data_IF_458611969524
#
_entry.id   IF_458611969524
#
_cell.length_a   1.000
_cell.length_b   1.000
_cell.length_c   1.000
_cell.angle_alpha   90.00
_cell.angle_beta   90.00
_cell.angle_gamma   90.00
#
_symmetry.space_group_name_H-M   'P 1'
#
loop_
_entity.id
_entity.type
_entity.pdbx_description
1 polymer ?
#
# COMPACT_ATOMS: atom_id res chain seq x y z
N UNK A 1 -21.66 -1.08 1.25
CA UNK A 1 -20.23 -2.49 0.89
C UNK A 1 -18.72 -1.43 1.15
N UNK A 2 -18.48 -2.81 1.43
CA UNK A 2 -17.22 -2.86 2.45
C UNK A 2 -15.86 -2.10 1.46
N UNK A 3 -15.44 -1.16 2.06
CA UNK A 3 -13.86 0.15 1.64
C UNK A 3 -13.19 -1.57 2.05
N UNK A 4 -12.27 -2.48 1.22
CA UNK A 4 -11.51 -3.23 1.71
C UNK A 4 -10.00 -2.43 1.52
N UNK A 5 -9.46 -1.89 2.47
CA UNK A 5 -8.42 -1.37 2.76
C UNK A 5 -7.20 -2.55 2.81
N UNK A 6 -7.02 -2.71 1.78
CA UNK A 6 -6.14 -4.22 1.87
C UNK A 6 -4.26 -3.59 2.20
N UNK A 7 -3.98 -3.79 3.14
CA UNK A 7 -2.64 -3.26 4.11
C UNK A 7 -1.67 -4.24 3.38
N UNK A 8 -1.28 -3.93 2.70
CA UNK A 8 0.39 -4.68 2.33
C UNK A 8 1.52 -4.41 2.87
N UNK A 9 1.31 -5.13 3.97
CA UNK A 9 3.15 -5.13 5.19
C UNK A 9 4.07 -6.23 4.24
N UNK A 10 5.07 -5.35 4.09
CA UNK A 10 6.33 -5.96 3.34
C UNK A 10 7.12 -6.51 4.25
N UNK A 11 6.92 -8.19 4.30
CA UNK A 11 8.11 -8.71 5.28
C UNK A 11 9.44 -8.19 5.34
N UNK A 12 9.89 -7.81 6.33
CA UNK A 12 11.03 -6.94 6.62
C UNK A 12 12.17 -8.33 6.99
N UNK A 13 13.38 -8.66 6.11
CA UNK A 13 14.18 -9.63 6.00
C UNK A 13 14.76 -9.30 7.73
N UNK A 14 15.25 -10.76 8.40
CA UNK A 14 16.10 -10.80 9.01
C UNK A 14 17.50 -10.63 8.93
N UNK A 15 18.68 -9.66 9.79
CA UNK A 15 19.96 -10.04 9.32
C UNK A 15 19.99 -11.28 9.36
N UNK A 16 21.20 -11.74 8.40
CA UNK A 16 21.75 -13.00 7.83
C UNK A 16 22.13 -13.69 9.14
N UNK A 17 21.09 -14.97 9.70
CA UNK A 17 21.87 -15.42 10.86
C UNK A 17 23.01 -16.03 9.76
N UNK A 18 24.13 -16.77 10.57
CA UNK A 18 25.14 -17.13 10.28
C UNK A 18 25.41 -18.63 11.20
N UNK A 19 26.60 -19.55 10.76
CA UNK A 19 26.86 -20.75 11.28
C UNK A 19 25.82 -21.46 11.26
N UNK A 20 25.25 -21.65 10.12
CA UNK A 20 24.27 -22.75 9.70
C UNK A 20 24.71 -23.42 9.16
N UNK A 21 23.39 -25.47 9.12
CA UNK A 21 24.36 -26.28 8.58
C UNK A 21 23.83 -26.47 6.85
N UNK A 22 23.05 -25.39 6.55
CA UNK A 22 22.38 -25.29 5.47
C UNK A 22 21.74 -23.75 4.85
N UNK A 23 21.55 -23.25 3.89
CA UNK A 23 21.78 -22.30 3.56
C UNK A 23 22.42 -21.43 2.44
N UNK A 24 22.53 -20.52 2.16
CA UNK A 24 23.41 -19.76 0.96
C UNK A 24 24.80 -20.18 1.73
N UNK A 25 25.78 -20.47 1.11
CA UNK A 25 27.35 -20.32 1.72
C UNK A 25 28.12 -19.00 2.00
N UNK A 26 28.61 -19.18 2.78
CA UNK A 26 29.42 -17.89 3.35
C UNK A 26 30.87 -17.77 2.76
N UNK A 27 31.22 -16.78 2.01
CA UNK A 27 32.65 -16.44 1.72
C UNK A 27 33.58 -16.45 2.73
N UNK A 28 33.23 -15.82 3.96
CA UNK A 28 34.50 -15.71 4.77
C UNK A 28 34.56 -17.14 5.56
N UNK A 29 33.79 -17.69 5.37
CA UNK A 29 34.39 -20.00 5.74
C UNK A 29 33.77 -20.37 5.38
N UNK A 30 34.23 -20.34 4.05
CA UNK A 30 35.15 -20.68 2.79
C UNK A 30 36.19 -21.77 3.14
N UNK A 31 37.36 -21.28 3.98
CA UNK A 31 38.84 -22.04 5.04
C UNK A 31 37.72 -23.10 5.36
N UNK A 32 36.94 -22.93 6.04
CA UNK A 32 36.26 -23.93 7.46
C UNK A 32 35.62 -25.20 6.64
N UNK A 33 34.82 -24.85 5.51
CA UNK A 33 34.56 -25.95 5.19
C UNK A 33 35.35 -27.18 4.25
N UNK A 34 36.42 -26.34 3.98
CA UNK A 34 37.25 -27.00 3.23
C UNK A 34 37.92 -28.06 4.56
N UNK A 35 37.82 -27.61 5.34
CA UNK A 35 38.42 -28.93 6.86
C UNK A 35 37.26 -28.70 7.53
N UNK A 36 36.18 -29.65 6.62
CA UNK A 36 35.25 -30.33 7.14
C UNK A 36 33.89 -29.50 8.54
N UNK A 37 34.10 -28.37 8.16
CA UNK A 37 32.81 -27.88 9.09
C UNK A 37 31.52 -27.30 8.76
N UNK A 38 30.43 -27.88 8.42
CA UNK A 38 28.93 -27.99 7.95
C UNK A 38 29.00 -26.87 8.28
N UNK A 39 28.99 -26.20 9.36
CA UNK A 39 28.12 -24.77 10.34
C UNK A 39 28.79 -23.55 8.96
N UNK A 40 29.07 -23.57 7.97
CA UNK A 40 29.61 -22.60 6.71
C UNK A 40 28.29 -21.97 5.84
N UNK A 41 27.16 -21.64 6.29
CA UNK A 41 26.08 -21.74 5.76
C UNK A 41 25.20 -20.43 6.31
N UNK A 42 25.07 -19.33 5.64
CA UNK A 42 24.10 -18.19 6.06
C UNK A 42 22.67 -18.61 5.40
N UNK A 43 21.57 -17.58 6.28
CA UNK A 43 19.94 -18.04 6.01
C UNK A 43 20.19 -16.71 6.26
N UNK A 44 19.17 -16.46 5.01
CA UNK A 44 17.78 -14.78 5.79
C UNK A 44 16.88 -15.64 6.27
N UNK A 45 16.42 -15.29 7.45
CA UNK A 45 15.14 -15.95 7.85
C UNK A 45 13.81 -14.50 7.76
N UNK A 46 12.85 -14.94 7.26
CA UNK A 46 11.93 -13.65 7.25
C UNK A 46 11.51 -13.76 9.05
N UNK A 47 11.12 -12.73 9.68
CA UNK A 47 10.46 -12.31 10.71
C UNK A 47 9.48 -11.60 10.48
N UNK A 48 8.14 -12.13 11.09
CA UNK A 48 7.03 -11.74 11.09
C UNK A 48 7.30 -10.31 11.94
N UNK A 49 6.37 -9.34 11.44
CA UNK A 49 6.79 -7.90 12.33
C UNK A 49 6.59 -7.86 13.91
N UNK A 50 7.47 -7.14 14.63
CA UNK A 50 7.11 -7.25 15.76
C UNK A 50 6.29 -6.34 16.13
N UNK A 51 4.84 -6.43 17.10
CA UNK A 51 4.12 -5.13 17.41
C UNK A 51 5.02 -4.33 18.22
N UNK A 52 5.13 -2.95 17.72
CA UNK A 52 5.73 -2.10 18.50
C UNK A 52 6.67 -1.73 17.93
N UNK A 53 7.77 -2.43 16.80
CA UNK A 53 9.00 -1.95 16.41
C UNK A 53 8.84 -0.89 15.18
N UNK A 54 9.71 -0.10 15.41
CA UNK A 54 9.75 1.08 13.85
C UNK A 54 9.85 0.93 12.76
N UNK A 55 8.71 0.83 12.02
CA UNK A 55 8.66 0.50 10.42
C UNK A 55 9.84 0.82 9.47
N UNK A 56 10.57 -0.01 8.85
CA UNK A 56 11.79 0.37 7.90
C UNK A 56 11.38 0.44 6.97
N UNK A 57 10.16 0.01 6.39
CA UNK A 57 9.69 0.27 4.92
C UNK A 57 8.38 0.94 5.02
N UNK A 58 8.25 1.95 3.65
CA UNK A 58 6.38 2.48 3.78
C UNK A 58 5.39 1.94 3.33
N UNK A 59 4.54 1.91 4.09
CA UNK A 59 3.07 0.97 4.07
C UNK A 59 2.52 1.67 2.73
N UNK A 60 2.45 0.70 1.89
CA UNK A 60 1.26 1.03 0.70
C UNK A 60 0.06 1.17 0.75
N UNK A 61 -1.41 1.96 1.17
CA UNK A 61 -2.48 2.04 0.96
C UNK A 61 -3.42 1.73 -0.06
N UNK A 62 -3.58 1.13 -0.47
CA UNK A 62 -4.77 1.34 -1.70
C UNK A 62 -6.25 1.58 -1.53
N UNK A 63 -6.89 2.66 -1.46
CA UNK A 63 -8.11 2.73 -1.57
C UNK A 63 -9.08 2.91 -2.65
N UNK A 64 -9.67 1.84 -2.62
CA UNK A 64 -10.74 1.24 -3.43
C UNK A 64 -12.08 2.28 -3.45
N UNK A 65 -12.98 3.06 -4.40
CA UNK A 65 -13.80 3.38 -3.73
C UNK A 65 -15.36 3.14 -5.02
N UNK A 66 -16.18 3.37 -4.61
CA UNK A 66 -17.44 2.62 -5.55
C UNK A 66 -17.41 4.07 -6.38
N UNK A 67 -17.51 4.13 -7.68
CA UNK A 67 -18.22 4.77 -8.38
C UNK A 67 -18.96 4.29 -9.76
N UNK A 68 -19.90 2.89 -9.01
CA UNK A 68 -20.83 2.42 -10.25
C UNK A 68 -22.22 3.69 -9.93
N UNK A 69 -22.84 3.47 -11.08
CA UNK A 69 -24.15 4.30 -11.40
C UNK A 69 -24.78 4.06 -9.63
N UNK A 70 -25.05 3.11 -9.30
CA UNK A 70 -25.96 3.21 -7.92
C UNK A 70 -25.30 4.16 -6.64
N UNK A 71 -24.58 4.73 -6.96
CA UNK A 71 -24.10 5.26 -6.04
C UNK A 71 -24.24 7.04 -6.31
N UNK A 72 -24.84 7.06 -7.70
CA UNK A 72 -24.93 8.21 -8.11
C UNK A 72 -26.55 8.23 -8.08
N UNK A 73 -27.22 7.09 -8.50
CA UNK A 73 -28.42 6.96 -8.76
C UNK A 73 -29.67 7.22 -6.93
N UNK A 74 -28.80 6.81 -5.88
CA UNK A 74 -29.29 6.80 -4.72
C UNK A 74 -28.74 7.65 -3.91
N UNK A 75 -27.92 8.39 -4.36
CA UNK A 75 -27.31 9.98 -3.94
C UNK A 75 -28.51 10.89 -3.51
N UNK A 76 -29.52 11.26 -4.01
CA UNK A 76 -30.61 11.82 -4.03
C UNK A 76 -31.35 11.12 -2.19
N UNK A 77 -31.22 10.23 -2.11
CA UNK A 77 -31.66 9.72 -0.81
C UNK A 77 -31.45 9.17 0.63
N UNK A 78 -29.42 9.10 0.46
CA UNK A 78 -29.01 8.86 1.66
C UNK A 78 -27.23 9.70 1.41
N UNK A 79 -27.38 10.04 0.37
CA UNK A 79 -26.31 11.24 -0.35
C UNK A 79 -24.29 10.36 -0.11
N UNK A 80 -24.85 8.62 -0.67
CA UNK A 80 -23.74 7.97 -0.77
C UNK A 80 -22.80 8.55 -1.81
N UNK A 81 -23.12 8.84 -2.48
CA UNK A 81 -21.40 9.56 -3.18
C UNK A 81 -20.88 10.87 -2.98
N UNK A 82 -21.75 11.53 -3.06
CA UNK A 82 -21.49 13.28 -1.85
C UNK A 82 -20.33 13.06 -1.09
N UNK A 83 -20.41 11.57 0.26
CA UNK A 83 -20.23 11.50 1.62
C UNK A 83 -18.99 10.08 1.40
N UNK A 84 -18.90 9.79 -0.04
CA UNK A 84 -17.88 9.22 -0.68
C UNK A 84 -16.83 10.10 -1.41
N UNK A 85 -17.24 11.06 -2.13
CA UNK A 85 -15.96 12.18 -2.71
C UNK A 85 -15.71 13.23 -1.33
N UNK A 86 -16.53 13.43 0.00
CA UNK A 86 -15.84 14.02 0.92
C UNK A 86 -15.00 13.18 2.02
N UNK A 87 -14.78 11.95 1.74
CA UNK A 87 -14.40 11.13 2.19
C UNK A 87 -12.66 10.46 1.36
N UNK A 88 -12.78 11.31 -0.06
CA UNK A 88 -11.86 10.93 -0.96
C UNK A 88 -10.92 12.33 -0.50
N UNK A 89 -11.70 13.17 -0.28
CA UNK A 89 -11.32 14.50 0.10
C UNK A 89 -10.56 14.38 1.18
N UNK A 90 -11.03 14.23 2.47
CA UNK A 90 -10.19 13.59 3.88
C UNK A 90 -9.00 13.19 3.46
N UNK A 91 -9.32 12.08 3.00
CA UNK A 91 -7.63 10.80 2.34
C UNK A 91 -6.87 11.44 1.84
N UNK A 92 -7.02 12.46 0.91
CA UNK A 92 -5.90 12.91 0.12
C UNK A 92 -5.29 14.13 1.01
N UNK A 93 -6.46 15.33 1.89
CA UNK A 93 -5.44 16.45 2.89
C UNK A 93 -5.04 15.57 4.12
N UNK A 94 -4.99 14.08 4.46
CA UNK A 94 -4.59 13.58 5.78
C UNK A 94 -3.59 13.35 5.46
N UNK A 95 -3.17 12.74 4.34
CA UNK A 95 -1.83 12.02 3.48
C UNK A 95 -0.92 13.56 3.06
N UNK A 96 -1.30 14.52 2.74
CA UNK A 96 -1.01 15.61 2.25
C UNK A 96 0.96 15.92 3.30
N UNK A 97 0.38 15.98 4.41
CA UNK A 97 1.19 16.41 5.43
C UNK A 97 1.76 15.05 6.63
N UNK A 98 1.59 13.95 5.94
CA UNK A 98 2.07 12.44 6.39
C UNK A 98 3.27 12.19 5.87
N UNK A 99 4.24 12.00 6.53
CA UNK A 99 5.81 11.22 6.74
C UNK A 99 5.82 10.49 5.67
N UNK A 100 7.16 10.01 4.98
CA UNK A 100 7.42 8.78 3.63
C UNK A 100 7.24 7.43 4.91
N UNK A 101 6.49 7.36 5.72
CA UNK A 101 6.15 5.93 6.50
C UNK A 101 4.86 5.61 5.30
N UNK A 102 3.89 6.51 4.62
CA UNK A 102 3.41 5.95 4.38
C UNK A 102 2.71 6.16 2.81
N UNK A 103 2.92 5.23 1.51
CA UNK A 103 2.65 5.82 0.62
C UNK A 103 0.74 5.10 0.45
N UNK A 104 0.41 6.32 -0.55
CA UNK A 104 -1.48 5.93 -0.45
C UNK A 104 -1.69 6.40 -1.89
N UNK A 105 -2.72 4.91 -2.62
CA UNK A 105 -2.86 5.75 -3.77
C UNK A 105 -5.05 5.18 -3.70
N UNK A 106 -5.46 6.07 -4.76
CA UNK A 106 -7.13 6.13 -4.65
C UNK A 106 -7.20 5.87 -6.17
N UNK A 107 -8.24 4.17 -6.54
CA UNK A 107 -8.75 3.58 -7.53
C UNK A 107 -10.25 3.86 -7.65
N UNK A 108 -10.99 3.89 -8.43
CA UNK A 108 -12.24 3.69 -8.22
C UNK A 108 -12.65 2.61 -9.33
N UNK A 109 -14.01 2.29 -8.88
CA UNK A 109 -14.71 1.09 -9.91
C UNK A 109 -15.82 1.57 -10.36
N UNK A 110 -16.22 1.63 -11.48
CA UNK A 110 -17.29 1.62 -11.94
C UNK A 110 -18.27 0.59 -12.99
N UNK A 111 -19.05 0.70 -13.41
CA UNK A 111 -20.21 -0.42 -14.45
C UNK A 111 -19.33 -0.61 -15.57
N UNK A 112 -18.39 0.15 -15.94
CA UNK A 112 -17.85 0.25 -17.71
C UNK A 112 -16.28 -0.47 -17.31
N UNK A 113 -16.02 -0.11 -16.19
CA UNK A 113 -14.12 0.53 -15.76
C UNK A 113 -14.09 -0.28 -14.09
N UNK A 114 -13.42 -1.18 -14.41
CA UNK A 114 -12.93 -2.07 -13.23
C UNK A 114 -11.82 -1.25 -12.07
N UNK A 115 -10.89 -0.17 -13.04
CA UNK A 115 -9.46 -0.15 -12.16
C UNK A 115 -9.31 1.66 -12.90
N UNK A 116 -10.46 2.60 -12.36
CA UNK A 116 -10.31 3.89 -12.08
C UNK A 116 -8.87 4.58 -11.67
N UNK A 117 -7.94 4.90 -12.26
CA UNK A 117 -6.72 5.41 -11.62
C UNK A 117 -7.10 7.01 -10.95
N UNK A 118 -7.47 7.01 -9.90
CA UNK A 118 -7.41 8.43 -9.65
C UNK A 118 -6.14 9.76 -9.01
N UNK A 119 -6.03 8.57 -8.13
CA UNK A 119 -4.42 9.12 -7.46
C UNK A 119 -3.45 7.89 -7.52
N UNK A 120 -2.14 8.43 -7.53
CA UNK A 120 -1.27 7.45 -7.68
C UNK A 120 0.17 7.82 -7.26
N UNK A 121 1.40 6.93 -7.14
CA UNK A 121 2.13 7.19 -6.16
C UNK A 121 2.56 8.33 -7.20
N UNK A 122 3.15 8.27 -8.04
CA UNK A 122 3.73 9.36 -9.38
C UNK A 122 2.80 10.67 -8.92
N UNK A 123 1.37 10.11 -8.88
CA UNK A 123 0.81 11.81 -9.48
C UNK A 123 -0.32 12.08 -8.09
N UNK A 124 -0.11 12.36 -7.30
CA UNK A 124 -0.52 12.73 -6.27
C UNK A 124 -0.72 14.42 -5.78
N UNK A 125 -1.81 14.70 -5.98
CA UNK A 125 -2.45 15.87 -5.86
C UNK A 125 -1.92 16.98 -4.66
N UNK A 126 -0.89 17.70 -5.24
CA UNK A 126 -0.09 19.05 -4.30
C UNK A 126 -1.06 19.86 -3.64
N UNK A 127 -2.30 20.30 -4.52
CA UNK A 127 -3.04 21.26 -4.59
C UNK A 127 -4.13 21.31 -4.69
N UNK A 128 -4.81 22.25 -4.06
CA UNK A 128 -6.45 22.28 -4.40
C UNK A 128 -7.20 22.24 -5.37
N UNK A 129 -6.74 22.62 -6.42
CA UNK A 129 -6.77 22.08 -7.84
C UNK A 129 -7.03 20.90 -8.09
N UNK A 130 -5.78 20.60 -8.23
CA UNK A 130 -5.57 19.00 -8.38
C UNK A 130 -6.67 18.02 -7.46
N UNK A 131 -6.66 18.29 -6.04
CA UNK A 131 -7.78 17.46 -5.45
C UNK A 131 -9.00 17.43 -6.10
N UNK A 132 -9.42 19.03 -6.64
CA UNK A 132 -10.56 19.71 -7.48
C UNK A 132 -11.34 18.47 -8.44
N UNK A 133 -10.09 18.13 -8.87
CA UNK A 133 -10.00 17.43 -10.50
C UNK A 133 -10.51 16.27 -10.16
N UNK A 134 -9.44 15.56 -9.45
CA UNK A 134 -9.52 14.48 -8.62
C UNK A 134 -11.06 13.99 -8.52
N UNK A 135 -12.15 14.76 -7.37
CA UNK A 135 -13.64 14.98 -7.03
C UNK A 135 -14.38 14.94 -8.34
N UNK A 136 -14.04 15.98 -9.25
CA UNK A 136 -14.90 16.12 -10.44
C UNK A 136 -14.67 14.19 -10.90
N UNK A 137 -13.97 14.26 -11.54
CA UNK A 137 -13.27 12.78 -12.22
C UNK A 137 -14.22 11.63 -11.37
N UNK A 138 -14.31 11.67 -10.47
CA UNK A 138 -15.31 10.59 -9.37
C UNK A 138 -16.47 11.12 -9.52
N UNK A 139 -16.91 11.86 -9.56
CA UNK A 139 -18.14 12.38 -10.06
C UNK A 139 -18.49 12.15 -11.68
N UNK A 140 -17.72 12.30 -12.15
CA UNK A 140 -17.89 12.34 -13.75
C UNK A 140 -18.52 10.58 -14.08
N UNK A 141 -17.31 9.96 -13.28
CA UNK A 141 -17.44 8.28 -13.55
C UNK A 141 -18.46 7.57 -12.93
N UNK A 142 -19.11 8.62 -12.08
CA UNK A 142 -20.37 7.72 -11.27
C UNK A 142 -21.52 8.06 -11.86
N UNK A 143 -21.84 9.28 -12.77
CA UNK A 143 -22.99 9.37 -13.98
C UNK A 143 -23.38 8.25 -14.98
#
# INVERSE_FOLDING_TARGET
TYVYARIYANVCLKPLSQNESTGDLDDNRLIDGVTGESNIYKRRGEQPPIAGERQQNPKRIRFVMDLSGSMYRFNGFDGRLNRMIDCACMIMESFDNSSDAIRYEIYGHSGEEADVALVTESNTPTNEKERLQVLETMHAHSQ
#
